data_IF_309900652530
#
_entry.id   IF_309900652530
#
_cell.length_a   1.000
_cell.length_b   1.000
_cell.length_c   1.000
_cell.angle_alpha   90.00
_cell.angle_beta   90.00
_cell.angle_gamma   90.00
#
_symmetry.space_group_name_H-M   'P 1'
#
loop_
_entity.id
_entity.type
_entity.pdbx_description
1 polymer ?
#
# COMPACT_ATOMS: atom_id res chain seq x y z
N UNK A 1 2.90 11.16 12.34
CA UNK A 1 2.59 11.02 13.92
C UNK A 1 1.39 11.41 14.11
N UNK A 2 0.67 12.61 14.02
CA UNK A 2 -0.67 12.89 14.36
C UNK A 2 -1.65 12.10 14.18
N UNK A 3 -1.28 11.83 12.43
CA UNK A 3 -2.49 11.26 11.65
C UNK A 3 -2.62 9.62 11.99
N UNK A 4 -1.46 9.08 12.85
CA UNK A 4 -1.97 7.82 13.65
C UNK A 4 -2.22 7.94 14.54
N UNK A 5 -1.56 8.58 15.60
CA UNK A 5 -2.31 9.01 17.15
C UNK A 5 -4.25 9.00 16.95
N UNK A 6 -4.80 10.28 16.23
CA UNK A 6 -5.71 10.88 15.85
C UNK A 6 -6.76 9.73 15.00
N UNK A 7 -6.13 8.64 14.65
CA UNK A 7 -7.35 7.86 13.53
C UNK A 7 -7.53 8.50 12.04
N UNK A 8 -7.31 10.07 11.95
CA UNK A 8 -7.44 10.80 10.63
C UNK A 8 -6.76 10.43 9.99
N UNK A 9 -7.70 9.25 8.78
CA UNK A 9 -7.23 9.12 7.72
C UNK A 9 -6.73 10.02 6.37
N UNK A 10 -7.71 11.20 7.17
CA UNK A 10 -7.36 12.22 5.77
C UNK A 10 -5.75 12.75 5.56
N UNK A 11 -5.51 12.40 6.90
CA UNK A 11 -3.95 13.15 7.81
C UNK A 11 -2.75 12.15 6.74
N UNK A 12 -3.25 11.01 6.79
CA UNK A 12 -2.32 9.71 6.57
C UNK A 12 -2.56 10.36 4.77
N UNK A 13 -3.04 10.10 4.21
CA UNK A 13 -3.92 10.59 2.33
C UNK A 13 -2.07 11.30 2.28
N UNK A 14 -2.70 12.41 3.34
CA UNK A 14 -1.52 13.49 2.84
C UNK A 14 0.40 13.13 2.90
N UNK A 15 0.20 12.87 4.32
CA UNK A 15 1.58 11.63 4.98
C UNK A 15 2.04 11.18 3.95
N UNK A 16 1.37 10.20 3.09
CA UNK A 16 2.14 9.05 2.08
C UNK A 16 2.35 9.64 0.88
N UNK A 17 2.22 11.04 0.95
CA UNK A 17 2.56 11.63 -0.44
C UNK A 17 3.95 11.59 -0.50
N UNK A 18 4.86 10.48 -0.85
CA UNK A 18 6.19 11.20 -0.74
C UNK A 18 6.87 11.58 -1.89
N UNK A 19 7.33 13.51 -1.99
CA UNK A 19 7.66 14.03 -2.85
C UNK A 19 8.99 13.35 -3.41
N UNK A 20 10.05 13.17 -2.47
CA UNK A 20 11.51 12.85 -2.55
C UNK A 20 12.06 11.74 -3.58
N UNK A 21 11.69 10.50 -2.48
CA UNK A 21 12.04 9.55 -2.81
C UNK A 21 11.56 8.53 -3.53
N UNK A 22 10.42 8.67 -3.74
CA UNK A 22 9.78 7.58 -4.26
C UNK A 22 9.29 8.13 -6.16
N UNK A 23 9.81 9.39 -6.43
CA UNK A 23 9.82 9.71 -7.62
C UNK A 23 10.38 8.94 -9.03
N UNK A 24 11.86 8.82 -7.84
CA UNK A 24 13.02 8.17 -9.14
C UNK A 24 12.72 6.34 -8.30
N UNK A 25 12.65 6.22 -7.71
CA UNK A 25 11.87 4.33 -7.40
C UNK A 25 10.59 4.15 -7.91
N UNK A 26 9.67 4.37 -8.07
CA UNK A 26 8.56 3.73 -8.85
C UNK A 26 8.63 3.82 -9.98
N UNK A 27 9.81 4.42 -10.98
CA UNK A 27 10.04 4.09 -12.52
C UNK A 27 10.92 2.50 -12.64
N UNK A 28 11.10 2.30 -11.18
CA UNK A 28 12.02 1.05 -11.29
C UNK A 28 11.00 -0.45 -11.24
N UNK A 29 9.68 0.27 -11.10
CA UNK A 29 8.72 -0.98 -10.37
C UNK A 29 7.60 -0.95 -11.76
N UNK A 30 7.18 -1.81 -12.48
CA UNK A 30 6.55 -1.73 -13.89
C UNK A 30 5.42 -2.20 -13.21
N UNK A 31 4.21 -1.30 -13.38
CA UNK A 31 2.54 -1.38 -13.09
C UNK A 31 2.64 0.01 -11.78
N UNK A 32 3.50 0.38 -11.33
CA UNK A 32 3.19 1.33 -9.89
C UNK A 32 2.25 1.96 -10.15
N UNK A 33 2.10 3.12 -11.05
CA UNK A 33 1.19 3.95 -11.13
C UNK A 33 -0.58 3.19 -11.09
N UNK A 34 -0.74 2.12 -11.98
CA UNK A 34 -1.75 1.45 -12.30
C UNK A 34 -2.21 0.53 -10.74
N UNK A 35 -1.43 0.29 -10.07
CA UNK A 35 -1.73 -0.54 -8.48
C UNK A 35 -1.72 0.54 -7.82
N UNK A 36 -1.32 2.06 -7.49
CA UNK A 36 -1.65 2.80 -6.81
C UNK A 36 -3.14 3.65 -6.95
N UNK A 37 -3.25 3.98 -8.21
CA UNK A 37 -4.52 4.18 -8.43
C UNK A 37 -5.68 3.39 -7.90
N UNK A 38 -5.50 1.60 -8.23
CA UNK A 38 -6.29 0.85 -8.04
C UNK A 38 -6.54 0.58 -6.66
N UNK A 39 -5.62 0.80 -5.61
CA UNK A 39 -5.93 0.83 -4.44
C UNK A 39 -6.12 1.85 -3.61
N UNK A 40 -5.90 2.80 -4.24
CA UNK A 40 -6.38 4.60 -3.49
C UNK A 40 -8.12 4.46 -3.47
N UNK A 41 -8.54 4.25 -4.85
CA UNK A 41 -9.69 4.20 -5.55
C UNK A 41 -10.56 3.36 -4.74
N UNK A 42 -9.99 1.68 -4.19
CA UNK A 42 -10.91 0.77 -3.85
C UNK A 42 -10.98 1.24 -1.97
N UNK A 43 -10.33 2.82 -1.76
CA UNK A 43 -10.46 3.09 -0.46
C UNK A 43 -8.86 2.71 0.45
N UNK A 44 -7.46 2.94 -0.26
CA UNK A 44 -6.43 2.78 0.28
C UNK A 44 -6.19 4.27 0.49
N UNK A 45 -5.53 4.60 2.10
CA UNK A 45 -5.33 6.16 2.21
C UNK A 45 -3.86 6.68 1.63
N UNK A 46 -2.91 5.33 0.71
CA UNK A 46 -2.39 5.31 0.02
C UNK A 46 -1.03 4.49 -0.10
N UNK A 47 -0.22 4.27 -0.49
CA UNK A 47 0.55 3.02 -1.10
C UNK A 47 1.89 3.75 -1.49
N UNK A 48 2.68 3.25 -0.59
CA UNK A 48 4.62 3.44 -0.79
C UNK A 48 5.20 2.05 -0.96
N UNK A 49 6.35 2.58 -1.51
CA UNK A 49 7.46 1.24 -1.53
C UNK A 49 7.50 0.99 -0.15
N UNK A 50 7.64 -0.54 0.05
CA UNK A 50 8.22 -1.09 1.58
C UNK A 50 9.47 -1.53 1.74
N UNK A 51 10.34 -0.46 1.99
CA UNK A 51 11.65 -0.84 2.08
C UNK A 51 12.31 -0.91 1.18
N UNK A 52 13.10 -1.95 0.46
CA UNK A 52 13.75 -1.32 -0.82
C UNK A 52 13.34 -1.93 -1.88
N UNK A 53 11.50 -2.02 -1.93
CA UNK A 53 11.08 -2.56 -2.96
C UNK A 53 11.36 -3.92 -3.34
N UNK A 54 10.59 -4.62 -4.13
CA UNK A 54 9.93 -3.66 -5.11
C UNK A 54 8.56 -3.87 -4.45
N UNK A 55 8.58 -4.73 -3.69
CA UNK A 55 7.39 -5.28 -2.83
C UNK A 55 6.24 -3.55 -2.36
N UNK A 56 4.81 -3.26 -2.83
CA UNK A 56 4.16 -2.31 -2.34
C UNK A 56 3.59 -2.66 -1.11
N UNK A 57 3.17 -1.48 0.13
CA UNK A 57 2.55 -1.41 0.80
C UNK A 57 1.27 -0.46 0.86
N UNK A 58 0.12 -1.22 0.64
CA UNK A 58 -1.26 -0.14 0.54
C UNK A 58 -1.37 0.06 2.48
N UNK A 59 -1.55 0.91 2.87
CA UNK A 59 -2.66 1.72 4.21
C UNK A 59 -3.53 1.90 4.03
N UNK A 60 -5.02 0.73 4.57
CA UNK A 60 -6.04 0.88 4.29
C UNK A 60 -6.47 0.68 5.94
N UNK A 61 -8.22 1.11 5.94
CA UNK A 61 -9.07 0.52 7.47
C UNK A 61 -9.33 -0.75 7.09
N UNK A 62 -9.17 -1.25 7.98
CA UNK A 62 -9.90 -2.66 8.18
C UNK A 62 -10.99 -3.37 7.27
N UNK A 63 -12.17 -2.49 7.44
CA UNK A 63 -13.20 -2.30 6.70
C UNK A 63 -12.46 -2.72 5.23
N UNK A 64 -11.90 -2.05 4.69
CA UNK A 64 -11.54 -1.92 3.22
C UNK A 64 -10.47 -2.69 2.61
N UNK A 65 -9.95 -3.88 3.66
CA UNK A 65 -8.78 -4.50 3.52
C UNK A 65 -8.46 -5.16 2.25
N UNK A 66 -10.05 -5.95 2.32
CA UNK A 66 -10.45 -7.04 1.04
C UNK A 66 -10.47 -6.33 -0.36
N UNK A 67 -10.90 -5.18 -0.12
CA UNK A 67 -11.68 -4.51 -1.76
C UNK A 67 -10.18 -4.24 -2.51
N UNK A 68 -9.15 -3.72 -1.26
CA UNK A 68 -7.91 -3.10 -1.95
C UNK A 68 -7.05 -4.33 -2.40
N UNK A 69 -6.79 -5.43 -1.58
CA UNK A 69 -6.24 -6.41 -2.06
C UNK A 69 -7.01 -6.88 -3.48
N UNK A 70 -8.18 -7.19 -3.52
CA UNK A 70 -8.77 -7.64 -4.75
C UNK A 70 -8.33 -6.69 -6.02
N UNK A 71 -8.25 -5.44 -5.61
CA UNK A 71 -7.82 -4.04 -6.51
C UNK A 71 -6.30 -4.38 -7.11
N UNK A 72 -5.69 -4.14 -6.11
CA UNK A 72 -4.03 -4.27 -6.65
C UNK A 72 -3.69 -5.87 -6.94
N UNK A 73 -4.55 -6.76 -7.13
CA UNK A 73 -4.22 -8.01 -7.79
C UNK A 73 -5.02 -7.84 -8.97
N UNK A 74 -6.13 -7.53 -9.14
CA UNK A 74 -6.58 -7.04 -10.67
C UNK A 74 -5.52 -5.84 -11.25
N UNK A 75 -5.20 -4.78 -10.86
CA UNK A 75 -4.39 -4.20 -11.47
C UNK A 75 -3.18 -5.09 -11.87
N UNK A 76 -2.57 -5.64 -10.69
CA UNK A 76 -1.31 -6.49 -11.48
C UNK A 76 -1.33 -7.33 -12.73
N UNK A 77 -2.40 -8.05 -12.60
CA UNK A 77 -2.91 -9.13 -13.71
C UNK A 77 -3.43 -8.28 -14.78
N UNK A 78 -3.94 -7.50 -14.94
CA UNK A 78 -3.97 -6.49 -16.40
C UNK A 78 -2.73 -5.85 -16.74
N UNK A 79 -1.49 -5.67 -16.01
CA UNK A 79 0.43 -5.20 -16.18
C UNK A 79 0.79 -6.94 -16.72
N UNK A 80 0.04 -7.48 -16.56
CA UNK A 80 0.66 -8.50 -16.84
C UNK A 80 1.61 -9.51 -15.79
N UNK A 81 1.51 -9.17 -15.02
CA UNK A 81 2.30 -9.12 -13.37
C UNK A 81 1.66 -10.21 -12.78
N UNK A 82 2.74 -11.73 -12.38
CA UNK A 82 1.82 -12.30 -11.48
C UNK A 82 2.53 -11.94 -10.03
N UNK A 83 1.73 -11.16 -8.76
CA UNK A 83 2.00 -10.77 -7.85
C UNK A 83 0.97 -11.50 -6.78
N UNK A 84 1.84 -11.70 -5.80
CA UNK A 84 1.44 -12.29 -4.49
C UNK A 84 0.71 -10.77 -3.62
N UNK A 85 -0.73 -10.55 -3.25
CA UNK A 85 -1.32 -10.07 -3.20
C UNK A 85 -1.34 -10.22 -1.62
N UNK A 86 -1.51 -9.48 -0.14
CA UNK A 86 -1.89 -10.27 0.79
C UNK A 86 -2.56 -8.92 1.61
N UNK A 87 -3.81 -9.17 2.34
CA UNK A 87 -4.38 -8.28 3.60
C UNK A 87 -3.70 -8.66 4.69
N UNK A 88 -2.83 -7.78 5.75
CA UNK A 88 -2.24 -7.93 6.74
C UNK A 88 -2.32 -7.01 7.99
N UNK A 89 -2.80 -7.72 8.77
CA UNK A 89 -2.48 -6.89 10.03
C UNK A 89 -1.34 -6.37 10.78
N UNK A 90 -1.43 -5.24 11.49
CA UNK A 90 0.14 -5.04 12.26
C UNK A 90 0.07 -5.81 13.15
N UNK A 91 1.56 -6.39 13.51
CA UNK A 91 1.98 -7.63 13.91
C UNK A 91 2.40 -6.64 15.65
N UNK A 92 1.82 -6.95 16.38
CA UNK A 92 1.86 -6.75 17.87
C UNK A 92 2.41 -7.30 18.54
N UNK A 93 2.73 -8.84 18.96
CA UNK A 93 3.56 -9.59 19.01
C UNK A 93 5.23 -9.65 19.10
N UNK A 94 5.45 -9.59 17.44
CA UNK A 94 6.84 -9.70 16.99
C UNK A 94 6.74 -11.10 17.12
N UNK A 95 8.87 -11.19 17.39
CA UNK A 95 9.10 -12.51 17.77
C UNK A 95 8.55 -13.73 18.64
N UNK A 96 8.12 -14.21 18.33
CA UNK A 96 7.63 -15.31 19.65
C UNK A 96 8.31 -16.75 18.93
N UNK A 97 8.59 -17.55 20.15
CA UNK A 97 9.13 -19.22 20.54
C UNK A 97 7.98 -19.88 19.98
N UNK A 98 8.14 -20.23 18.78
CA UNK A 98 7.02 -21.83 17.84
C UNK A 98 7.29 -22.62 18.52
#
# INVERSE_FOLDING_TARGET
>A
LRGLETGRGEWLQTALQDRIHQPYRQKLIPGYNAVLCAAVDAGAYGMVISGAGPTLLALTASSQAAAVEAAMTSAWKQEGIVAQVRALSIDTQGTILI
#
